data_IF_646737813519
#
_entry.id   IF_646737813519
#
_cell.length_a   1.000
_cell.length_b   1.000
_cell.length_c   1.000
_cell.angle_alpha   90.00
_cell.angle_beta   90.00
_cell.angle_gamma   90.00
#
_symmetry.space_group_name_H-M   'P 1'
#
loop_
_entity.id
_entity.type
_entity.pdbx_description
1 polymer ?
#
# COMPACT_ATOMS: atom_id res chain seq x y z
N UNK A 1 -42.84 35.89 1.25
CA UNK A 1 -41.79 35.62 1.80
C UNK A 1 -40.53 34.35 0.84
N UNK A 2 -39.96 34.88 0.14
CA UNK A 2 -38.37 35.22 0.40
C UNK A 2 -37.82 33.43 0.35
N UNK A 3 -36.37 33.44 -0.27
CA UNK A 3 -35.72 34.17 -1.30
C UNK A 3 -35.07 33.81 -2.56
N UNK A 4 -34.80 34.14 -3.67
CA UNK A 4 -33.82 33.62 -4.78
C UNK A 4 -32.33 34.16 -4.58
N UNK A 5 -31.62 33.85 -3.91
CA UNK A 5 -30.44 34.61 -4.00
C UNK A 5 -29.20 34.19 -4.80
N UNK A 6 -29.07 33.86 -6.15
CA UNK A 6 -27.29 33.85 -6.71
C UNK A 6 -27.94 34.87 -7.86
N UNK A 7 -26.69 35.89 -7.90
CA UNK A 7 -25.55 37.14 -8.47
C UNK A 7 -25.09 37.93 -7.74
N UNK A 8 -23.18 37.59 -7.54
CA UNK A 8 -22.65 39.12 -7.51
C UNK A 8 -21.59 38.27 -8.59
N UNK A 9 -21.21 38.92 -9.81
CA UNK A 9 -19.98 38.93 -10.64
C UNK A 9 -18.97 40.04 -9.77
N UNK A 10 -18.04 39.36 -9.20
CA UNK A 10 -17.51 40.82 -8.80
C UNK A 10 -16.27 41.29 -9.80
N UNK A 11 -16.34 42.54 -10.78
CA UNK A 11 -15.40 43.02 -11.88
C UNK A 11 -14.62 44.10 -10.90
N UNK A 12 -13.29 44.10 -11.11
CA UNK A 12 -12.39 45.05 -10.50
C UNK A 12 -11.78 45.20 -12.03
N UNK A 13 -11.78 46.59 -12.53
CA UNK A 13 -11.16 47.29 -13.51
C UNK A 13 -10.36 48.44 -12.22
N UNK A 14 -9.34 48.15 -12.90
CA UNK A 14 -8.17 49.89 -12.84
C UNK A 14 -7.20 49.55 -13.83
N UNK A 15 -7.61 50.86 -14.83
CA UNK A 15 -6.44 51.15 -16.12
C UNK A 15 -6.04 52.47 -15.09
N UNK A 16 -4.70 52.52 -15.28
CA UNK A 16 -4.19 54.28 -14.91
C UNK A 16 -2.97 53.80 -16.17
N UNK A 17 -3.06 54.75 -17.41
CA UNK A 17 -2.10 55.25 -18.12
C UNK A 17 -2.05 56.90 -17.47
N UNK A 18 -0.73 56.51 -17.57
CA UNK A 18 0.11 58.11 -18.25
C UNK A 18 1.63 58.05 -18.66
N UNK A 19 1.80 58.31 -19.44
CA UNK A 19 2.75 58.90 -20.44
C UNK A 19 4.42 58.54 -19.85
N UNK A 20 4.96 58.29 -20.95
CA UNK A 20 6.20 58.55 -21.16
C UNK A 20 7.15 59.61 -20.54
N UNK A 21 8.51 59.72 -20.29
CA UNK A 21 9.75 59.87 -20.72
C UNK A 21 11.14 59.22 -20.84
N UNK A 22 11.85 59.42 -22.12
CA UNK A 22 12.73 58.60 -22.20
C UNK A 22 14.05 58.96 -21.73
N UNK A 23 14.78 58.27 -21.05
CA UNK A 23 16.15 58.48 -20.69
C UNK A 23 16.98 57.46 -20.46
N UNK A 24 17.73 57.36 -21.81
CA UNK A 24 19.48 56.98 -21.55
C UNK A 24 19.91 56.95 -20.62
N UNK A 25 20.32 55.47 -20.48
CA UNK A 25 21.31 54.58 -19.09
C UNK A 25 22.21 53.96 -20.01
N UNK A 26 23.66 54.04 -20.00
CA UNK A 26 24.52 53.63 -20.29
C UNK A 26 24.47 51.66 -19.71
N UNK A 27 24.97 50.93 -20.13
CA UNK A 27 25.40 49.73 -20.08
C UNK A 27 26.65 49.68 -18.88
N UNK A 28 25.85 48.85 -18.20
CA UNK A 28 26.91 48.77 -16.73
C UNK A 28 26.87 46.94 -16.66
N UNK A 29 28.48 46.61 -16.27
CA UNK A 29 28.69 45.68 -16.78
C UNK A 29 28.67 44.07 -16.08
N UNK A 30 28.72 42.92 -16.43
CA UNK A 30 28.30 41.65 -16.59
C UNK A 30 29.35 41.15 -14.91
N UNK A 31 28.85 40.61 -13.90
CA UNK A 31 28.87 39.50 -13.33
C UNK A 31 28.01 38.82 -12.46
N UNK A 32 28.63 37.62 -12.10
CA UNK A 32 28.57 35.97 -12.51
C UNK A 32 27.04 35.87 -12.72
N UNK A 33 26.95 34.23 -13.48
CA UNK A 33 26.08 33.12 -12.97
C UNK A 33 26.60 32.74 -11.25
N UNK A 34 25.54 33.42 -10.38
CA UNK A 34 25.15 32.74 -9.31
C UNK A 34 23.67 31.83 -9.04
N UNK A 35 23.63 30.94 -9.31
CA UNK A 35 23.16 29.59 -8.87
C UNK A 35 21.54 29.57 -8.84
N UNK A 36 20.87 29.16 -10.00
CA UNK A 36 19.64 29.16 -10.02
C UNK A 36 19.42 27.54 -9.17
N UNK A 37 19.64 28.06 -7.48
CA UNK A 37 19.18 27.25 -6.52
C UNK A 37 17.86 27.35 -6.79
N UNK A 38 17.03 26.33 -7.44
CA UNK A 38 16.10 25.99 -7.96
C UNK A 38 15.79 25.42 -6.13
N UNK A 39 15.07 25.87 -4.95
CA UNK A 39 14.87 25.56 -4.09
C UNK A 39 14.17 24.43 -4.14
N UNK A 40 14.70 23.35 -4.06
CA UNK A 40 14.13 21.57 -4.01
C UNK A 40 13.36 21.70 -3.22
N UNK A 41 12.49 22.34 -2.90
CA UNK A 41 11.08 21.92 -1.72
C UNK A 41 11.52 20.56 -1.77
N UNK A 42 11.78 19.87 -0.47
CA UNK A 42 11.91 18.62 0.03
C UNK A 42 10.52 18.23 0.18
N UNK A 43 9.54 18.26 -0.84
CA UNK A 43 8.35 17.29 -0.65
C UNK A 43 8.58 16.17 -0.05
N UNK A 44 8.25 15.76 1.46
CA UNK A 44 8.29 14.64 2.08
C UNK A 44 7.66 13.33 0.91
N UNK A 45 8.60 12.71 1.20
CA UNK A 45 7.47 11.55 0.11
C UNK A 45 6.67 10.81 0.56
N UNK A 46 5.74 10.12 0.52
CA UNK A 46 4.54 9.69 0.79
C UNK A 46 5.11 8.43 1.47
N UNK A 47 6.05 7.65 1.16
CA UNK A 47 6.73 6.46 1.31
C UNK A 47 7.34 6.17 2.16
N UNK A 48 8.18 7.81 2.47
CA UNK A 48 9.18 7.71 4.18
C UNK A 48 7.92 7.90 5.45
N UNK A 49 6.78 7.52 5.42
CA UNK A 49 5.93 7.68 6.48
C UNK A 49 5.41 5.99 6.50
N UNK A 50 5.63 5.34 5.58
CA UNK A 50 5.60 4.15 5.91
C UNK A 50 6.85 3.35 7.08
N UNK A 51 5.86 2.99 8.11
CA UNK A 51 6.82 2.06 9.02
C UNK A 51 6.37 0.79 9.65
N UNK A 52 7.15 0.01 10.51
CA UNK A 52 6.94 -1.04 11.61
C UNK A 52 6.10 -0.12 12.75
N UNK A 53 4.75 -0.38 12.54
CA UNK A 53 4.12 0.29 13.92
C UNK A 53 4.95 -0.34 15.22
N UNK A 54 4.89 -0.19 16.46
CA UNK A 54 5.56 -0.74 17.46
C UNK A 54 4.45 -1.17 18.47
N UNK A 55 4.63 -2.30 18.96
CA UNK A 55 3.66 -3.31 19.75
C UNK A 55 2.61 -2.54 20.49
N UNK A 56 2.91 -1.42 21.01
CA UNK A 56 2.17 -0.96 22.22
C UNK A 56 0.63 0.10 21.25
N UNK A 57 1.26 0.53 20.15
CA UNK A 57 0.34 1.21 19.01
C UNK A 57 -0.01 0.58 18.42
N UNK A 58 0.06 -0.58 17.63
CA UNK A 58 -0.35 -1.79 17.02
C UNK A 58 -1.57 -2.33 17.46
N UNK A 59 -2.81 -2.13 16.52
CA UNK A 59 -4.11 -2.51 17.01
C UNK A 59 -3.95 -4.64 16.60
N UNK A 60 -4.90 -5.03 17.72
CA UNK A 60 -4.97 -6.75 17.17
C UNK A 60 -5.83 -6.85 16.84
N UNK A 61 -5.68 -8.12 15.95
CA UNK A 61 -5.99 -9.11 14.58
C UNK A 61 -6.27 -10.22 14.77
N UNK A 62 -7.77 -10.20 14.86
CA UNK A 62 -7.79 -12.16 15.58
C UNK A 62 -7.55 -12.89 14.04
N UNK A 63 -6.53 -13.52 14.29
CA UNK A 63 -5.40 -14.00 13.06
C UNK A 63 -6.33 -15.48 12.87
N UNK A 64 -6.56 -16.26 14.60
CA UNK A 64 -7.52 -17.48 14.20
C UNK A 64 -8.87 -17.50 13.73
N UNK A 65 -9.51 -16.52 13.48
CA UNK A 65 -10.67 -16.04 13.09
C UNK A 65 -10.52 -15.76 11.50
N UNK A 66 -9.59 -15.35 11.20
CA UNK A 66 -9.28 -15.20 9.89
C UNK A 66 -8.84 -16.91 8.90
N UNK A 67 -8.03 -17.35 10.10
CA UNK A 67 -7.57 -18.56 9.29
C UNK A 67 -8.60 -20.00 9.38
N UNK A 68 -9.97 -19.39 10.60
CA UNK A 68 -11.07 -20.35 10.37
C UNK A 68 -11.73 -20.10 9.16
N UNK A 69 -11.61 -19.11 8.36
CA UNK A 69 -12.64 -18.77 7.40
C UNK A 69 -12.46 -19.91 5.96
N UNK A 70 -13.15 -19.39 5.02
CA UNK A 70 -13.33 -20.47 4.02
C UNK A 70 -11.84 -20.26 3.42
N UNK A 71 -11.20 -21.41 3.13
CA UNK A 71 -9.98 -21.55 2.30
C UNK A 71 -10.01 -22.53 1.03
N UNK A 72 -9.06 -22.28 -0.25
CA UNK A 72 -8.69 -22.84 -1.22
C UNK A 72 -7.19 -22.39 -1.49
N UNK A 73 -6.96 -23.91 -1.52
CA UNK A 73 -5.09 -24.07 -1.72
C UNK A 73 -5.33 -23.03 -3.33
N UNK A 74 -5.74 -23.27 -4.06
CA UNK A 74 -5.92 -22.53 -5.43
C UNK A 74 -7.57 -21.88 -6.15
N UNK A 75 -6.88 -21.03 -7.10
CA UNK A 75 -8.71 -20.95 -7.87
C UNK A 75 -9.14 -22.04 -8.53
N UNK A 76 -10.26 -22.25 -8.39
CA UNK A 76 -10.97 -23.34 -9.81
C UNK A 76 -10.77 -22.97 -10.91
N UNK A 77 -9.95 -24.62 -11.33
CA UNK A 77 -9.82 -24.08 -12.67
C UNK A 77 -8.23 -23.74 -12.71
N UNK A 78 -7.59 -22.97 -11.93
CA UNK A 78 -6.53 -22.73 -11.62
C UNK A 78 -5.31 -24.01 -12.12
N UNK A 79 -4.10 -23.89 -12.96
CA UNK A 79 -3.23 -24.51 -13.38
C UNK A 79 -2.34 -24.24 -12.99
N UNK A 80 -1.67 -23.51 -10.94
CA UNK A 80 -0.65 -22.78 -10.49
C UNK A 80 -0.90 -23.97 -9.59
N UNK A 81 0.59 -24.51 -9.37
CA UNK A 81 1.05 -25.37 -8.04
C UNK A 81 0.37 -24.83 -6.76
N UNK A 82 -0.18 -25.20 -5.60
CA UNK A 82 -0.48 -24.34 -5.05
C UNK A 82 0.99 -24.78 -4.02
N UNK A 83 1.12 -23.42 -3.12
CA UNK A 83 2.10 -23.27 -1.79
C UNK A 83 1.65 -22.94 -0.71
N UNK A 84 1.76 -23.42 0.21
CA UNK A 84 1.62 -23.05 1.72
C UNK A 84 2.98 -23.84 2.45
N UNK A 85 2.84 -22.85 3.18
CA UNK A 85 4.09 -23.47 4.62
C UNK A 85 3.16 -24.00 5.82
N UNK A 86 2.10 -24.48 5.73
CA UNK A 86 1.61 -24.96 6.72
C UNK A 86 2.26 -25.96 7.48
N UNK A 87 3.09 -26.69 7.21
CA UNK A 87 4.10 -27.86 7.70
C UNK A 87 4.92 -27.11 9.06
N UNK A 88 4.92 -25.80 8.95
CA UNK A 88 6.13 -24.67 9.64
C UNK A 88 5.44 -24.37 10.61
N UNK A 89 3.81 -24.03 10.68
CA UNK A 89 2.98 -23.18 11.09
C UNK A 89 2.69 -23.70 12.68
N UNK A 90 3.28 -22.52 13.39
CA UNK A 90 3.22 -22.82 14.98
C UNK A 90 2.33 -21.58 15.22
N UNK A 91 0.96 -22.18 16.34
CA UNK A 91 0.20 -21.13 16.54
C UNK A 91 0.51 -20.02 17.77
N UNK A 92 0.67 -18.78 17.60
CA UNK A 92 0.97 -17.74 18.52
C UNK A 92 3.02 -17.58 18.28
N UNK A 93 3.27 -18.46 16.99
CA UNK A 93 4.77 -18.56 16.57
C UNK A 93 5.31 -17.57 15.30
N UNK A 94 4.24 -18.12 14.69
CA UNK A 94 4.14 -17.86 13.23
C UNK A 94 3.85 -16.12 13.09
N UNK A 95 4.32 -15.34 12.14
CA UNK A 95 4.58 -14.58 11.44
C UNK A 95 3.65 -14.53 10.67
N UNK A 96 2.71 -13.87 10.39
CA UNK A 96 1.38 -13.90 8.73
C UNK A 96 1.66 -12.69 8.25
N UNK A 97 1.76 -12.91 6.80
CA UNK A 97 1.67 -11.88 5.84
C UNK A 97 0.00 -12.16 5.08
N UNK A 98 -0.65 -11.12 5.29
CA UNK A 98 -2.17 -11.47 4.20
C UNK A 98 -1.56 -10.93 3.13
N UNK A 99 -1.99 -11.22 2.12
CA UNK A 99 -1.73 -10.38 0.66
C UNK A 99 -2.98 -9.82 -0.06
N UNK A 100 -4.09 -8.98 0.37
CA UNK A 100 -4.99 -8.14 0.20
C UNK A 100 -5.49 -7.85 -0.81
N UNK A 101 -6.04 -8.55 -1.67
CA UNK A 101 -6.20 -8.48 -3.11
C UNK A 101 -7.61 -7.76 -3.18
N UNK A 102 -7.85 -6.63 -3.97
CA UNK A 102 -8.79 -5.85 -4.86
C UNK A 102 -8.73 -5.84 -6.01
N UNK A 103 -8.24 -5.19 -6.56
CA UNK A 103 -8.57 -4.86 -8.45
C UNK A 103 -6.72 -5.46 -8.91
N UNK A 104 -5.47 -4.73 -8.10
CA UNK A 104 -4.37 -5.30 -8.38
C UNK A 104 -3.44 -6.22 -8.08
N UNK A 105 -2.72 -6.85 -9.44
CA UNK A 105 -1.87 -8.15 -8.96
C UNK A 105 -0.30 -7.91 -8.67
N UNK A 106 0.07 -7.01 -8.81
CA UNK A 106 1.01 -6.63 -8.47
C UNK A 106 2.22 -6.62 -7.23
N UNK A 107 1.31 -6.83 -6.55
CA UNK A 107 1.88 -6.99 -5.06
C UNK A 107 1.37 -8.17 -4.72
N UNK A 108 0.23 -9.27 -5.14
CA UNK A 108 0.62 -10.74 -5.03
C UNK A 108 2.25 -11.07 -5.45
N UNK A 109 2.37 -10.85 -6.94
CA UNK A 109 3.68 -11.42 -7.95
C UNK A 109 4.76 -10.89 -6.79
N UNK A 110 4.95 -9.99 -6.32
CA UNK A 110 6.37 -8.99 -5.63
C UNK A 110 6.17 -9.82 -4.24
N UNK A 111 5.54 -10.55 -4.02
CA UNK A 111 5.09 -11.34 -2.19
C UNK A 111 5.63 -12.67 -2.83
N UNK A 112 5.10 -13.32 -3.89
CA UNK A 112 5.50 -14.55 -4.04
C UNK A 112 6.91 -14.69 -4.69
N UNK A 113 7.35 -13.61 -5.31
CA UNK A 113 8.87 -13.64 -5.88
C UNK A 113 9.66 -13.12 -4.47
N UNK A 114 9.22 -12.59 -3.54
CA UNK A 114 10.54 -12.55 -2.07
C UNK A 114 10.24 -13.68 -1.13
N UNK A 115 8.90 -14.23 -1.06
CA UNK A 115 8.93 -15.64 -0.35
C UNK A 115 9.81 -16.35 0.26
N UNK A 116 10.78 -16.98 -0.97
CA UNK A 116 12.29 -17.77 -0.55
C UNK A 116 12.96 -17.12 -0.13
N UNK A 117 13.10 -15.50 0.40
CA UNK A 117 14.12 -14.98 1.17
C UNK A 117 13.65 -15.09 2.40
N UNK A 118 12.02 -14.52 2.26
CA UNK A 118 11.48 -14.38 3.42
C UNK A 118 11.46 -15.37 4.90
N UNK A 119 10.93 -16.99 3.57
CA UNK A 119 11.11 -17.79 4.19
C UNK A 119 12.52 -18.06 4.99
N UNK A 120 13.82 -17.94 4.24
CA UNK A 120 15.09 -18.15 5.03
C UNK A 120 15.29 -16.75 5.89
N UNK A 121 14.73 -15.80 6.50
CA UNK A 121 14.38 -15.48 7.69
C UNK A 121 13.64 -15.81 8.85
N UNK A 122 12.46 -16.20 8.50
CA UNK A 122 11.18 -16.41 9.29
C UNK A 122 11.02 -18.11 8.86
N UNK A 123 11.66 -18.98 9.49
CA UNK A 123 11.46 -20.32 8.39
C UNK A 123 9.13 -20.69 8.70
N UNK A 124 8.98 -20.26 9.51
CA UNK A 124 7.64 -20.27 10.43
C UNK A 124 6.26 -19.46 9.70
N UNK A 125 6.96 -18.47 8.73
CA UNK A 125 6.28 -17.47 8.44
C UNK A 125 5.03 -18.08 7.17
N UNK A 126 3.84 -17.77 7.56
CA UNK A 126 2.37 -17.94 6.70
C UNK A 126 2.30 -17.13 5.88
N UNK A 127 1.85 -17.06 4.48
CA UNK A 127 1.43 -16.04 3.44
C UNK A 127 -0.02 -16.55 2.86
N UNK A 128 -1.15 -15.86 3.00
CA UNK A 128 -1.96 -16.08 2.79
C UNK A 128 -2.60 -14.58 1.48
N UNK A 129 -4.06 -15.08 0.49
CA UNK A 129 -4.32 -13.85 -0.14
C UNK A 129 -5.34 -13.88 0.87
N UNK A 130 -5.73 -12.69 0.89
CA UNK A 130 -7.50 -12.30 1.47
C UNK A 130 -7.98 -11.69 -0.02
N UNK A 131 -9.63 -12.10 -0.08
CA UNK A 131 -9.79 -11.74 -1.21
C UNK A 131 -11.30 -12.39 -0.79
N UNK A 132 -12.25 -11.70 -1.66
CA UNK A 132 -13.81 -11.78 -1.10
C UNK A 132 -14.47 -12.86 -1.51
N UNK A 133 -13.97 -13.45 -3.13
CA UNK A 133 -14.50 -14.83 -2.73
C UNK A 133 -13.81 -15.81 -3.58
N UNK A 134 -12.94 -16.75 -2.93
CA UNK A 134 -11.71 -17.75 -3.25
C UNK A 134 -12.43 -18.76 -4.25
N UNK A 135 -13.43 -18.74 -4.91
CA UNK A 135 -14.18 -19.52 -5.57
C UNK A 135 -13.49 -19.11 -7.23
N UNK A 136 -13.76 -17.32 -7.21
CA UNK A 136 -14.59 -16.50 -7.84
C UNK A 136 -12.72 -15.95 -8.89
N UNK A 137 -11.95 -15.89 -7.81
CA UNK A 137 -11.20 -14.97 -8.08
C UNK A 137 -9.74 -15.57 -8.85
N UNK A 138 -9.56 -13.78 -9.49
CA UNK A 138 -8.41 -14.29 -10.55
C UNK A 138 -6.84 -14.06 -10.07
N UNK A 139 -6.16 -15.49 -9.96
CA UNK A 139 -4.84 -14.85 -9.94
C UNK A 139 -4.06 -14.39 -10.81
N UNK A 140 -2.52 -13.72 -10.76
CA UNK A 140 -1.74 -13.31 -11.66
C UNK A 140 -0.98 -14.34 -12.69
N UNK A 141 -1.09 -14.42 -13.77
CA UNK A 141 -0.69 -15.32 -14.80
C UNK A 141 0.82 -15.48 -14.37
N UNK A 142 1.25 -14.34 -14.30
CA UNK A 142 2.84 -14.41 -13.86
C UNK A 142 3.67 -14.53 -12.45
N UNK A 143 2.33 -15.56 -11.88
CA UNK A 143 3.19 -15.81 -10.53
C UNK A 143 3.24 -17.32 -10.46
N UNK A 144 4.27 -17.78 -9.73
CA UNK A 144 5.02 -19.47 -10.30
C UNK A 144 3.98 -20.20 -9.19
N UNK A 145 3.18 -19.90 -8.36
CA UNK A 145 2.48 -20.75 -7.54
C UNK A 145 0.91 -20.24 -7.30
N UNK A 146 0.20 -20.30 -6.81
CA UNK A 146 -0.75 -19.84 -5.78
C UNK A 146 -1.34 -20.08 -4.22
N UNK A 147 -0.91 -19.36 -3.60
CA UNK A 147 -0.86 -19.14 -2.52
C UNK A 147 -2.35 -19.38 -2.37
N UNK A 148 -2.43 -19.86 -0.79
CA UNK A 148 -4.14 -20.05 -0.11
C UNK A 148 -5.19 -18.67 -0.27
N UNK A 149 -5.98 -19.01 -0.42
CA UNK A 149 -7.06 -17.68 -0.77
C UNK A 149 -7.76 -17.95 0.50
N UNK A 150 -8.15 -17.33 1.31
CA UNK A 150 -8.93 -17.06 2.07
C UNK A 150 -9.92 -16.02 1.77
N UNK A 151 -11.60 -16.57 2.38
CA UNK A 151 -12.47 -15.68 2.25
C UNK A 151 -12.33 -14.49 3.26
N UNK A 152 -12.67 -13.46 2.86
CA UNK A 152 -12.82 -12.00 3.57
C UNK A 152 -13.73 -11.97 4.66
N UNK A 153 -14.85 -11.96 3.87
CA UNK A 153 -16.35 -11.57 3.75
C UNK A 153 -17.29 -13.15 3.73
N UNK A 154 -16.75 -13.98 5.08
CA UNK A 154 -17.41 -15.02 5.63
C UNK A 154 -18.49 -14.17 6.89
N UNK A 155 -19.81 -13.86 6.44
CA UNK A 155 -20.40 -14.08 7.71
C UNK A 155 -20.67 -14.95 8.85
N UNK A 156 -20.48 -13.91 9.95
CA UNK A 156 -20.44 -12.43 10.33
C UNK A 156 -19.46 -11.26 10.18
N UNK A 157 -18.42 -12.16 9.79
CA UNK A 157 -17.10 -11.81 9.71
C UNK A 157 -16.75 -10.73 8.16
N UNK A 158 -15.94 -9.36 8.38
CA UNK A 158 -15.76 -9.22 7.39
C UNK A 158 -14.17 -8.25 8.17
N UNK A 159 -13.35 -9.54 7.41
CA UNK A 159 -11.51 -9.11 7.76
C UNK A 159 -10.65 -7.89 7.24
N UNK A 160 -11.43 -7.42 5.99
CA UNK A 160 -10.79 -6.30 5.75
C UNK A 160 -11.37 -5.29 6.57
N UNK A 161 -12.57 -5.19 7.07
CA UNK A 161 -12.37 -4.19 7.93
C UNK A 161 -11.80 -4.08 9.36
N UNK A 162 -11.65 -5.87 10.02
CA UNK A 162 -10.84 -5.83 10.92
C UNK A 162 -9.61 -5.97 10.75
N UNK A 163 -9.04 -5.53 9.58
CA UNK A 163 -7.85 -5.29 8.91
C UNK A 163 -7.68 -3.58 8.78
N UNK A 164 -8.76 -2.80 8.95
CA UNK A 164 -8.67 -1.48 8.45
C UNK A 164 -8.28 -1.09 6.80
N UNK A 165 -8.40 -2.26 6.17
CA UNK A 165 -8.04 -2.68 4.37
C UNK A 165 -9.12 -2.27 4.19
N UNK A 166 -10.61 -1.52 3.98
CA UNK A 166 -11.15 -0.91 2.93
C UNK A 166 -11.09 0.40 2.49
N UNK A 167 -11.09 0.35 1.03
CA UNK A 167 -10.72 1.27 0.06
C UNK A 167 -11.59 2.47 0.63
N UNK A 168 -10.82 3.67 0.76
CA UNK A 168 -11.73 4.56 1.00
C UNK A 168 -12.54 5.24 0.46
N UNK A 169 -12.37 5.02 -1.31
CA UNK A 169 -13.44 5.42 -2.36
C UNK A 169 -14.33 4.83 -2.11
N UNK A 170 -14.01 3.40 -2.22
CA UNK A 170 -14.42 1.89 -1.93
C UNK A 170 -16.13 1.99 -1.40
N UNK A 171 -16.72 2.53 -1.11
CA UNK A 171 -18.09 2.75 0.09
C UNK A 171 -17.92 1.85 0.44
N UNK A 172 -17.29 1.16 1.85
CA UNK A 172 -17.19 0.42 2.49
C UNK A 172 -16.97 -1.10 2.13
N UNK A 173 -16.88 -1.01 0.34
CA UNK A 173 -16.98 -2.79 0.18
C UNK A 173 -15.86 -2.76 -0.62
N UNK A 174 -15.44 -2.11 -0.85
CA UNK A 174 -13.83 -3.20 -1.74
C UNK A 174 -12.80 -2.98 -0.58
N UNK A 175 -11.93 -3.76 -1.00
CA UNK A 175 -10.55 -4.20 -0.54
C UNK A 175 -9.71 -2.63 -0.87
N UNK A 176 -8.91 -2.43 0.32
CA UNK A 176 -7.72 -1.70 -0.45
C UNK A 176 -6.22 -2.84 -1.06
N UNK A 177 -6.03 -3.16 -2.27
CA UNK A 177 -4.36 -3.77 -2.60
C UNK A 177 -3.63 -3.73 -1.19
N UNK A 178 -3.34 -4.28 -0.56
CA UNK A 178 -1.65 -4.49 0.50
C UNK A 178 -1.55 -5.26 0.62
N UNK A 179 -0.04 -5.34 1.32
CA UNK A 179 0.40 -6.24 1.87
C UNK A 179 0.21 -5.59 3.44
N UNK A 180 0.05 -6.63 4.15
CA UNK A 180 -0.31 -6.60 5.49
C UNK A 180 0.45 -7.87 6.48
N UNK A 181 1.68 -6.88 7.14
CA UNK A 181 2.55 -8.10 8.67
C UNK A 181 1.94 -7.82 9.46
N UNK A 182 1.58 -9.31 10.25
CA UNK A 182 0.43 -9.70 11.76
C UNK A 182 1.56 -10.19 12.28
N UNK A 183 2.13 -9.89 13.28
CA UNK A 183 3.00 -10.28 14.29
C UNK A 183 2.44 -11.59 15.19
N UNK A 184 3.18 -12.17 15.88
CA UNK A 184 3.09 -13.61 16.27
C UNK A 184 2.04 -13.72 17.46
N UNK A 185 2.10 -12.34 18.06
CA UNK A 185 1.32 -12.00 18.95
C UNK A 185 -0.56 -11.60 18.50
N UNK A 186 -0.33 -11.36 16.83
CA UNK A 186 -1.79 -11.06 16.35
C UNK A 186 -1.57 -9.79 16.08
N UNK A 187 -0.71 -8.67 16.70
CA UNK A 187 -0.86 -7.48 16.14
C UNK A 187 -0.22 -7.20 14.90
N UNK A 188 -1.30 -6.45 13.84
CA UNK A 188 -0.69 -6.07 12.64
C UNK A 188 -0.13 -4.46 13.02
N UNK A 189 1.29 -4.93 12.25
CA UNK A 189 2.79 -4.41 12.69
C UNK A 189 2.85 -3.27 10.83
N UNK A 190 2.65 -3.94 9.93
CA UNK A 190 2.83 -2.86 8.91
C UNK A 190 1.99 -3.00 7.90
N UNK A 191 1.86 -2.35 7.19
CA UNK A 191 0.69 -2.32 5.94
C UNK A 191 1.19 -1.28 4.61
N UNK A 192 1.04 -1.98 3.63
CA UNK A 192 2.09 -1.40 2.58
C UNK A 192 1.12 -1.34 1.32
N UNK A 193 -0.01 -0.91 0.69
CA UNK A 193 -0.22 -0.02 0.34
C UNK A 193 -0.27 -0.23 -1.34
N UNK A 194 -0.64 -0.74 -2.68
CA UNK A 194 -0.96 -0.64 -3.53
C UNK A 194 -1.89 0.27 -4.32
N UNK A 195 -2.00 0.27 -5.14
CA UNK A 195 -2.62 1.55 -6.17
C UNK A 195 -2.84 2.97 -5.77
N UNK A 196 -2.39 3.13 -4.16
CA UNK A 196 -2.85 4.02 -3.52
C UNK A 196 -1.89 4.72 -2.24
N UNK A 197 -2.24 6.10 -1.95
CA UNK A 197 -1.24 6.74 -1.03
C UNK A 197 0.07 6.38 -1.09
N UNK A 198 0.98 5.93 -0.42
CA UNK A 198 2.37 5.69 -0.72
C UNK A 198 2.86 4.77 -2.19
N UNK A 199 2.03 3.79 -2.04
CA UNK A 199 2.15 2.66 -3.53
C UNK A 199 1.49 3.46 -4.22
N UNK A 200 0.91 4.48 -5.13
CA UNK A 200 -0.21 4.82 -6.09
C UNK A 200 0.43 4.70 -7.32
N UNK A 201 1.97 4.77 -7.44
CA UNK A 201 2.56 5.09 -8.41
C UNK A 201 3.23 3.47 -9.02
N UNK A 202 2.95 2.29 -7.88
CA UNK A 202 4.02 1.39 -7.40
C UNK A 202 3.77 0.14 -9.27
N UNK A 203 2.43 0.55 -9.77
CA UNK A 203 1.89 -0.23 -11.13
C UNK A 203 2.05 0.20 -12.62
N UNK A 204 2.66 2.02 -11.77
CA UNK A 204 3.48 2.73 -13.38
C UNK A 204 4.50 2.15 -13.72
N UNK A 205 4.93 2.69 -15.14
CA UNK A 205 6.44 2.66 -15.78
C UNK A 205 7.56 2.63 -15.32
N UNK A 206 7.02 3.86 -14.43
CA UNK A 206 8.59 4.20 -13.44
C UNK A 206 8.35 3.31 -11.56
N UNK A 207 7.08 2.60 -11.28
CA UNK A 207 7.10 2.14 -10.50
C UNK A 207 8.19 1.11 -9.46
N UNK A 208 9.12 0.63 -10.47
CA UNK A 208 9.88 -0.25 -9.96
C UNK A 208 10.79 0.32 -8.21
N UNK A 209 10.92 1.86 -8.14
CA UNK A 209 12.22 2.20 -7.43
C UNK A 209 10.85 2.08 -6.39
N UNK A 210 9.36 2.28 -5.70
CA UNK A 210 8.30 2.00 -5.06
C UNK A 210 8.72 0.71 -4.57
N UNK A 211 7.78 -0.31 -6.05
CA UNK A 211 7.95 -1.35 -5.54
C UNK A 211 9.33 -2.18 -4.87
N UNK A 212 10.63 -1.86 -5.15
CA UNK A 212 11.70 -1.62 -4.23
C UNK A 212 11.60 -1.65 -2.36
N UNK A 213 11.55 -0.21 -2.57
CA UNK A 213 11.11 0.34 -1.13
C UNK A 213 10.32 -0.49 -0.67
N UNK A 214 9.04 -0.79 -0.98
CA UNK A 214 8.39 -1.21 -0.45
C UNK A 214 8.23 -3.21 0.34
N UNK A 215 9.10 -3.82 -1.24
CA UNK A 215 9.52 -5.14 -0.66
C UNK A 215 10.99 -5.26 0.49
N UNK A 216 11.48 -3.69 0.80
CA UNK A 216 12.54 -3.67 1.62
C UNK A 216 12.18 -3.52 2.69
N UNK A 217 11.57 -2.92 3.09
CA UNK A 217 10.25 -2.53 4.46
C UNK A 217 9.74 -3.43 4.58
N UNK A 218 9.04 -4.69 3.93
CA UNK A 218 8.45 -5.70 4.31
C UNK A 218 9.40 -6.72 4.87
N UNK A 219 10.70 -7.18 4.24
CA UNK A 219 12.15 -7.34 4.60
C UNK A 219 12.31 -7.25 5.51
N UNK A 220 12.60 -5.69 5.91
CA UNK A 220 13.06 -5.12 7.10
C UNK A 220 12.00 -5.41 8.74
N UNK A 221 10.84 -5.55 8.60
CA UNK A 221 9.62 -6.09 9.31
C UNK A 221 9.55 -7.35 9.59
N UNK A 222 9.79 -8.12 8.57
CA UNK A 222 9.92 -9.91 9.03
C UNK A 222 11.41 -10.01 9.86
N UNK A 223 12.38 -9.33 9.58
CA UNK A 223 13.74 -9.41 10.35
C UNK A 223 13.10 -9.02 11.83
N UNK A 224 12.88 -7.52 11.93
CA UNK A 224 12.53 -6.99 13.15
C UNK A 224 11.86 -7.93 14.19
N UNK A 225 10.61 -8.22 13.32
CA UNK A 225 9.60 -9.31 14.31
C UNK A 225 10.12 -10.78 14.44
N UNK A 226 11.05 -11.26 14.03
CA UNK A 226 11.76 -12.54 14.02
C UNK A 226 12.68 -12.40 15.26
N UNK A 227 13.63 -10.65 15.57
CA UNK A 227 14.23 -10.67 16.48
C UNK A 227 13.71 -10.36 17.72
N UNK A 228 12.14 -9.81 17.71
CA UNK A 228 11.66 -9.43 19.02
C UNK A 228 10.75 -10.93 19.51
N UNK A 229 11.24 -12.32 19.02
CA UNK A 229 10.54 -13.39 19.08
C UNK A 229 11.23 -13.61 20.33
#
# INVERSE_FOLDING_TARGET
MSARLSRKRSRLATESDDDEIQQLREPSPALPWLGDTLKRSKTQCELDELDIVEPTDAWTVDVDAILASTTLAAPQGSRLKSHNNWQRYEKGGSTTIFCVQGNLQLHYDLLCSALDELYAIAPSLQAFVLCYDPATHNLSETAPFSLPLISAVDPPNNHFVRLGLLHPLGGGKFPLDALAVVDKKGHRRLVLPFGWGAGRHADTPAGRSIQNKMMMLLKHCVETLEREA
#
